data_IF_061417678016
#
_entry.id   IF_061417678016
#
_cell.length_a   1.000
_cell.length_b   1.000
_cell.length_c   1.000
_cell.angle_alpha   90.00
_cell.angle_beta   90.00
_cell.angle_gamma   90.00
#
_symmetry.space_group_name_H-M   'P 1'
#
loop_
_entity.id
_entity.type
_entity.pdbx_description
1 polymer ?
#
# COMPACT_ATOMS: atom_id res chain seq x y z
N UNK A 1 17.51 -15.35 -17.04
CA UNK A 1 16.34 -14.60 -16.50
C UNK A 1 16.66 -15.53 -15.08
N UNK A 2 17.06 -14.58 -13.98
CA UNK A 2 16.40 -15.30 -12.72
C UNK A 2 15.27 -16.06 -12.22
N UNK A 3 15.53 -16.62 -11.27
CA UNK A 3 14.55 -17.74 -10.67
C UNK A 3 13.40 -16.60 -9.88
N UNK A 4 14.42 -15.57 -9.33
CA UNK A 4 13.17 -14.75 -8.91
C UNK A 4 12.37 -13.36 -9.70
N UNK A 5 13.07 -13.18 -10.92
CA UNK A 5 12.52 -12.50 -11.55
C UNK A 5 11.27 -13.48 -12.19
N UNK A 6 11.41 -14.70 -12.63
CA UNK A 6 10.24 -15.32 -13.20
C UNK A 6 9.06 -15.37 -11.97
N UNK A 7 9.33 -15.50 -10.66
CA UNK A 7 8.23 -15.51 -9.25
C UNK A 7 7.54 -14.36 -9.66
N UNK A 8 8.40 -12.92 -9.53
CA UNK A 8 7.41 -11.55 -9.32
C UNK A 8 6.71 -11.79 -11.07
N UNK A 9 7.12 -11.82 -11.85
CA UNK A 9 6.53 -12.01 -13.45
C UNK A 9 5.38 -13.08 -13.26
N UNK A 10 5.42 -14.28 -12.47
CA UNK A 10 4.34 -14.97 -12.40
C UNK A 10 3.38 -14.24 -11.52
N UNK A 11 3.68 -13.72 -10.34
CA UNK A 11 2.39 -13.67 -9.45
C UNK A 11 1.91 -12.05 -10.33
N UNK A 12 2.72 -11.28 -10.42
CA UNK A 12 2.35 -9.91 -11.52
C UNK A 12 1.03 -10.44 -12.26
N UNK A 13 1.49 -11.65 -13.13
CA UNK A 13 0.45 -12.04 -14.34
C UNK A 13 -0.61 -12.81 -13.60
N UNK A 14 -0.57 -13.57 -12.26
CA UNK A 14 -1.65 -14.21 -11.68
C UNK A 14 -2.69 -13.00 -11.39
N UNK A 15 -2.11 -11.56 -10.61
CA UNK A 15 -3.00 -10.63 -9.97
C UNK A 15 -4.01 -10.20 -11.71
N UNK A 16 -2.92 -9.84 -12.37
CA UNK A 16 -3.23 -9.20 -13.06
C UNK A 16 -4.35 -10.00 -14.42
N UNK A 17 -4.63 -11.30 -14.10
CA UNK A 17 -5.03 -12.22 -14.42
C UNK A 17 -6.56 -12.47 -13.99
N UNK A 18 -6.63 -12.08 -12.63
CA UNK A 18 -7.60 -12.54 -11.53
C UNK A 18 -8.64 -11.18 -12.08
N UNK A 19 -10.14 -11.29 -12.15
CA UNK A 19 -11.11 -11.19 -11.99
C UNK A 19 -11.41 -9.49 -10.93
N UNK A 20 -10.42 -9.74 -9.77
CA UNK A 20 -10.02 -8.46 -9.10
C UNK A 20 -8.52 -8.49 -8.05
N UNK A 21 -7.93 -7.96 -8.89
CA UNK A 21 -6.48 -7.75 -8.81
C UNK A 21 -6.00 -7.01 -7.51
N UNK A 22 -5.17 -8.05 -6.66
CA UNK A 22 -4.89 -6.95 -5.19
C UNK A 22 -3.47 -6.56 -5.38
N UNK A 23 -3.72 -5.33 -5.44
CA UNK A 23 -2.88 -3.88 -5.49
C UNK A 23 -1.54 -4.27 -4.31
N UNK A 24 -1.76 -4.39 -3.21
CA UNK A 24 -0.54 -4.74 -2.07
C UNK A 24 0.09 -5.64 -2.60
N UNK A 25 -0.78 -6.83 -3.32
CA UNK A 25 0.36 -8.27 -3.33
C UNK A 25 1.12 -7.65 -4.79
N UNK A 26 0.54 -6.56 -5.60
CA UNK A 26 1.72 -6.46 -6.90
C UNK A 26 2.62 -5.40 -6.51
N UNK A 27 2.11 -4.87 -5.59
CA UNK A 27 3.43 -3.31 -4.87
C UNK A 27 4.12 -4.30 -3.61
N UNK A 28 3.73 -5.19 -3.03
CA UNK A 28 5.00 -5.11 -1.96
C UNK A 28 5.75 -6.32 -2.79
N UNK A 29 5.08 -6.95 -3.94
CA UNK A 29 6.47 -8.03 -4.87
C UNK A 29 7.09 -7.43 -5.48
N UNK A 30 6.77 -5.88 -5.87
CA UNK A 30 7.67 -5.32 -6.81
C UNK A 30 8.77 -4.51 -5.68
N UNK A 31 8.62 -3.97 -4.63
CA UNK A 31 9.22 -3.26 -3.67
C UNK A 31 10.20 -4.27 -3.31
N UNK A 32 9.89 -5.67 -2.86
CA UNK A 32 10.72 -6.84 -2.13
C UNK A 32 11.51 -6.94 -3.69
N UNK A 33 11.36 -6.95 -4.51
CA UNK A 33 12.39 -7.01 -5.98
C UNK A 33 13.35 -5.66 -5.72
N UNK A 34 12.63 -4.63 -5.84
CA UNK A 34 13.25 -3.45 -5.79
C UNK A 34 14.40 -3.76 -5.19
N UNK A 35 14.30 -4.12 -3.30
CA UNK A 35 14.66 -3.80 -2.42
C UNK A 35 16.50 -4.77 -2.42
N UNK A 36 15.83 -5.95 -2.99
CA UNK A 36 17.13 -7.08 -3.63
C UNK A 36 18.03 -6.79 -4.05
N UNK A 37 17.69 -5.80 -5.27
CA UNK A 37 18.39 -4.93 -6.42
C UNK A 37 19.06 -3.77 -6.62
N UNK A 38 18.50 -2.35 -5.30
CA UNK A 38 19.02 -1.31 -5.00
C UNK A 38 19.76 -1.37 -3.72
N UNK A 39 19.30 -2.61 -2.30
CA UNK A 39 20.16 -2.59 -1.40
C UNK A 39 21.64 -2.47 -1.95
N UNK A 40 22.31 -1.86 -1.34
CA UNK A 40 23.78 -1.71 -1.49
C UNK A 40 24.25 -3.05 -0.84
N UNK A 41 25.02 -4.32 -1.41
CA UNK A 41 25.10 -5.20 -1.08
C UNK A 41 25.55 -5.38 0.24
N UNK A 42 24.02 -5.98 1.16
CA UNK A 42 24.41 -6.62 2.01
C UNK A 42 25.19 -7.86 2.74
N UNK A 43 25.90 -7.88 3.63
CA UNK A 43 26.59 -8.88 3.46
C UNK A 43 25.96 -9.97 4.76
N UNK A 44 24.23 -9.89 5.11
CA UNK A 44 23.73 -10.07 5.64
C UNK A 44 22.50 -11.61 5.06
N UNK A 45 22.34 -12.77 5.02
CA UNK A 45 21.95 -13.76 4.21
C UNK A 45 20.16 -12.78 4.19
N UNK A 46 20.45 -12.65 2.82
CA UNK A 46 18.93 -12.42 2.15
C UNK A 46 17.73 -12.96 2.91
N UNK A 47 16.78 -12.43 3.58
CA UNK A 47 15.57 -13.14 4.10
C UNK A 47 14.60 -13.94 2.68
N UNK A 48 14.26 -15.20 3.10
CA UNK A 48 13.37 -15.67 1.75
C UNK A 48 12.25 -14.77 1.29
N UNK A 49 12.20 -14.75 -0.20
CA UNK A 49 11.57 -13.94 -0.96
C UNK A 49 10.57 -14.17 -0.46
N UNK A 50 9.52 -15.59 -0.30
CA UNK A 50 8.59 -16.01 -0.44
C UNK A 50 8.07 -15.44 1.05
N UNK A 51 8.72 -16.05 1.92
CA UNK A 51 8.49 -15.69 3.93
C UNK A 51 8.48 -13.86 4.04
N UNK A 52 8.77 -13.35 3.33
CA UNK A 52 9.32 -11.76 3.47
C UNK A 52 7.84 -11.31 2.80
N UNK A 53 7.19 -11.99 1.26
CA UNK A 53 6.36 -11.20 0.84
C UNK A 53 4.96 -11.48 1.37
N UNK A 54 4.58 -13.22 2.21
CA UNK A 54 3.90 -13.40 2.95
C UNK A 54 3.92 -12.31 4.16
N UNK A 55 4.85 -12.16 5.26
CA UNK A 55 4.76 -11.76 6.42
C UNK A 55 4.18 -10.26 6.28
N UNK A 56 4.96 -9.58 4.90
CA UNK A 56 3.86 -8.23 4.33
C UNK A 56 2.70 -8.22 4.45
N UNK A 57 2.22 -9.53 3.41
CA UNK A 57 0.84 -9.34 3.01
C UNK A 57 -0.09 -9.69 4.60
N UNK A 58 0.60 -10.57 5.40
CA UNK A 58 0.01 -10.57 7.04
C UNK A 58 -0.16 -9.26 7.57
N UNK A 59 1.04 -8.77 7.57
CA UNK A 59 1.47 -7.28 8.05
C UNK A 59 0.14 -6.30 7.80
N UNK A 60 0.02 -5.97 6.65
CA UNK A 60 -0.99 -5.39 5.88
C UNK A 60 -2.34 -6.00 6.33
N UNK A 61 -2.88 -7.06 5.80
CA UNK A 61 -3.80 -7.60 6.16
C UNK A 61 -4.29 -7.18 7.47
N UNK A 62 -3.82 -7.30 8.77
CA UNK A 62 -3.75 -6.96 10.35
C UNK A 62 -3.47 -5.56 9.97
N UNK A 63 -2.93 -4.58 9.41
CA UNK A 63 -3.47 -2.81 9.32
C UNK A 63 -4.77 -2.85 8.69
N UNK A 64 -5.15 -3.44 7.98
CA UNK A 64 -6.45 -3.14 7.29
C UNK A 64 -7.61 -4.00 7.70
N UNK A 65 -7.83 -4.90 8.34
CA UNK A 65 -8.71 -5.67 9.82
C UNK A 65 -8.83 -4.52 11.11
N UNK A 66 -7.60 -4.17 11.42
CA UNK A 66 -7.23 -2.83 12.62
C UNK A 66 -8.35 -1.59 11.75
N UNK A 67 -7.94 -1.32 10.63
CA UNK A 67 -8.87 -0.13 10.05
C UNK A 67 -10.61 -0.64 9.64
N UNK A 68 -11.09 -1.35 9.45
CA UNK A 68 -12.28 -1.79 9.53
C UNK A 68 -12.73 -1.69 10.92
N UNK A 69 -12.39 -2.34 12.01
CA UNK A 69 -12.69 -1.87 13.06
C UNK A 69 -12.86 -0.71 13.87
N UNK A 70 -11.68 0.02 13.41
CA UNK A 70 -12.21 1.58 13.35
C UNK A 70 -13.27 1.97 13.10
N UNK A 71 -13.30 1.84 11.80
CA UNK A 71 -14.58 3.14 10.68
C UNK A 71 -15.59 2.29 11.12
N UNK A 72 -15.81 1.73 11.64
CA UNK A 72 -17.40 0.59 12.25
C UNK A 72 -18.02 0.94 13.68
N UNK A 73 -16.28 1.26 14.29
CA UNK A 73 -16.83 1.63 16.04
C UNK A 73 -17.08 3.17 16.04
N UNK A 74 -16.57 3.96 14.89
CA UNK A 74 -16.34 5.67 14.10
C UNK A 74 -18.03 5.66 14.00
N UNK A 75 -18.37 4.92 12.99
CA UNK A 75 -19.70 4.84 12.64
C UNK A 75 -19.63 5.79 10.93
N UNK A 76 -18.56 6.03 10.57
CA UNK A 76 -18.22 6.59 9.32
C UNK A 76 -18.88 5.93 7.91
N UNK A 77 -19.66 7.08 7.67
CA UNK A 77 -20.81 5.92 6.39
C UNK A 77 -20.41 6.70 5.24
N UNK A 78 -19.30 8.01 5.16
CA UNK A 78 -19.05 8.85 4.06
C UNK A 78 -18.08 7.90 3.22
N UNK A 79 -18.20 7.72 2.08
CA UNK A 79 -16.82 7.32 1.69
C UNK A 79 -15.93 8.26 1.42
N UNK A 80 -15.71 9.49 1.00
CA UNK A 80 -14.98 10.25 0.63
C UNK A 80 -13.96 10.58 2.51
N UNK A 81 -14.70 10.59 3.91
CA UNK A 81 -14.08 10.38 4.89
C UNK A 81 -14.05 9.20 5.42
N UNK A 82 -14.25 7.83 4.70
CA UNK A 82 -13.47 6.38 4.87
C UNK A 82 -12.05 6.58 4.24
N UNK A 83 -12.03 7.31 2.97
CA UNK A 83 -10.92 7.30 2.27
C UNK A 83 -9.50 8.58 3.09
N UNK A 84 -10.45 9.05 3.38
CA UNK A 84 -9.52 10.43 4.66
C UNK A 84 -9.14 9.69 5.69
N UNK A 85 -9.52 8.92 6.57
CA UNK A 85 -9.52 8.07 7.80
C UNK A 85 -8.25 6.92 7.28
N UNK A 86 -8.66 6.68 6.25
CA UNK A 86 -7.26 5.33 5.56
C UNK A 86 -5.99 6.02 5.95
N UNK A 87 -5.99 7.61 5.05
CA UNK A 87 -4.98 8.11 4.34
C UNK A 87 -4.14 8.61 5.59
N UNK A 88 -5.08 8.82 6.90
CA UNK A 88 -4.49 10.04 7.63
C UNK A 88 -3.76 8.44 8.96
N UNK A 89 -4.48 7.41 8.35
CA UNK A 89 -4.18 6.36 9.56
C UNK A 89 -2.37 5.90 9.01
N UNK A 90 -2.58 6.00 7.76
CA UNK A 90 -1.38 5.26 6.82
C UNK A 90 0.04 6.42 7.44
N UNK A 91 -0.72 7.79 7.14
CA UNK A 91 0.53 9.11 7.65
C UNK A 91 0.53 8.90 9.09
N UNK A 92 -0.13 8.47 10.10
CA UNK A 92 0.43 8.48 10.95
C UNK A 92 1.63 7.69 11.88
N UNK A 93 1.22 6.63 10.66
CA UNK A 93 3.19 5.44 10.83
C UNK A 93 4.13 5.70 10.18
N UNK A 94 3.97 7.20 9.49
CA UNK A 94 5.07 8.05 8.79
C UNK A 94 5.86 8.81 9.67
N UNK A 95 7.19 9.04 9.62
CA UNK A 95 7.92 9.79 10.70
C UNK A 95 7.26 11.34 9.95
N UNK A 96 6.59 12.44 10.71
CA UNK A 96 6.52 13.58 10.42
C UNK A 96 7.80 14.53 9.75
N UNK A 97 8.59 13.86 9.52
CA UNK A 97 9.68 14.96 8.40
C UNK A 97 10.00 14.06 7.05
N UNK A 98 9.17 14.52 6.05
CA UNK A 98 8.67 14.31 4.85
C UNK A 98 10.26 14.52 3.98
N UNK A 99 11.32 14.15 3.26
CA UNK A 99 12.11 14.30 2.41
C UNK A 99 12.21 13.69 1.11
N UNK A 100 12.40 14.32 0.42
CA UNK A 100 12.02 14.36 -1.36
C UNK A 100 12.97 13.18 -1.97
N UNK A 101 13.97 13.41 -0.84
CA UNK A 101 15.71 12.04 -1.58
C UNK A 101 15.75 11.60 -0.85
N UNK A 102 14.20 10.59 -0.56
CA UNK A 102 14.75 9.11 -0.36
C UNK A 102 13.88 8.40 -1.59
N UNK A 103 14.85 7.71 -1.77
CA UNK A 103 14.80 6.22 -3.06
C UNK A 103 14.02 5.36 -2.74
N UNK A 104 13.05 4.50 -3.25
CA UNK A 104 12.80 3.30 -3.14
C UNK A 104 11.91 3.52 -2.08
N UNK A 105 11.29 4.25 -1.86
CA UNK A 105 9.81 4.73 -0.65
C UNK A 105 8.53 4.58 -1.36
N UNK A 106 8.17 4.03 -2.38
CA UNK A 106 6.59 3.73 -3.16
C UNK A 106 6.20 2.53 -3.61
N UNK A 107 6.97 1.75 -2.16
CA UNK A 107 5.99 0.49 -2.33
C UNK A 107 5.51 0.12 -0.66
N UNK A 108 4.25 -0.52 -1.21
CA UNK A 108 3.91 -1.25 -0.05
C UNK A 108 4.27 -2.36 0.99
N UNK A 109 5.76 -2.71 0.40
CA UNK A 109 6.60 -3.30 1.12
C UNK A 109 7.14 -2.49 2.00
N UNK A 110 7.85 -1.77 1.73
CA UNK A 110 8.53 -0.19 2.64
C UNK A 110 7.40 -0.10 4.05
N UNK A 111 6.24 0.05 3.91
CA UNK A 111 4.93 0.47 4.94
C UNK A 111 4.96 -0.92 5.48
N UNK A 112 5.15 -2.06 5.03
CA UNK A 112 4.68 -3.14 5.84
C UNK A 112 6.15 -3.14 6.44
N UNK A 113 7.45 -3.17 6.47
CA UNK A 113 8.71 -3.03 6.80
C UNK A 113 8.32 -2.14 8.07
N UNK A 114 8.12 -1.12 7.71
CA UNK A 114 7.96 0.11 9.05
C UNK A 114 6.73 -0.45 10.26
N UNK A 115 5.88 -0.96 9.93
CA UNK A 115 5.24 -1.40 10.67
C UNK A 115 5.76 -3.00 11.61
N UNK A 116 6.38 -3.25 10.82
CA UNK A 116 6.92 -4.93 11.25
C UNK A 116 8.15 -4.29 12.23
N UNK A 117 8.29 -2.73 12.73
CA UNK A 117 9.71 -1.89 12.81
C UNK A 117 11.46 -2.77 12.03
N UNK A 118 11.00 -3.50 11.03
CA UNK A 118 12.40 -3.79 9.89
C UNK A 118 12.87 -1.92 9.26
N UNK A 119 12.34 -1.40 9.50
CA UNK A 119 12.79 -0.91 9.16
C UNK A 119 13.95 0.02 9.44
N UNK A 120 15.17 0.22 8.69
CA UNK A 120 16.99 0.09 8.89
C UNK A 120 16.76 1.64 9.19
N UNK A 121 18.22 2.10 9.64
CA UNK A 121 18.06 3.58 10.02
C UNK A 121 17.42 4.59 9.50
N UNK A 122 17.09 4.06 8.40
CA UNK A 122 16.30 5.28 7.41
C UNK A 122 15.10 5.78 7.81
N UNK A 123 14.37 6.97 7.02
CA UNK A 123 13.32 7.60 7.55
C UNK A 123 12.15 6.81 7.35
N UNK A 124 11.25 6.70 8.53
CA UNK A 124 9.57 6.00 8.26
C UNK A 124 9.20 6.75 7.63
N UNK A 125 9.60 7.11 6.22
CA UNK A 125 8.33 7.13 4.97
C UNK A 125 8.42 6.16 3.86
N UNK A 126 7.29 7.15 3.56
CA UNK A 126 6.47 6.98 2.00
C UNK A 126 6.89 7.82 1.15
N UNK A 127 7.06 7.92 -0.30
CA UNK A 127 7.10 9.30 -1.16
C UNK A 127 5.53 9.37 -1.32
N UNK A 128 5.30 10.74 -1.81
CA UNK A 128 3.75 10.81 -2.27
C UNK A 128 2.71 10.09 -3.15
N UNK A 129 3.91 8.64 -4.05
CA UNK A 129 2.84 8.12 -5.12
C UNK A 129 2.71 6.57 -3.71
N UNK A 130 3.68 6.39 -3.15
CA UNK A 130 3.68 5.50 -1.93
C UNK A 130 2.60 5.52 -1.13
N UNK A 131 1.96 6.67 -0.08
CA UNK A 131 1.21 7.08 0.29
C UNK A 131 -0.06 6.82 -0.35
N UNK A 132 -0.36 7.10 -1.59
CA UNK A 132 -1.33 7.23 -2.29
C UNK A 132 -1.83 5.45 -2.98
N UNK A 133 -0.68 4.74 -3.36
CA UNK A 133 -0.64 2.79 -3.52
C UNK A 133 -1.01 2.36 -2.27
N UNK A 134 -0.42 2.85 -1.22
CA UNK A 134 -0.96 2.56 0.18
C UNK A 134 -2.54 2.60 0.06
N UNK A 135 -2.83 3.53 0.19
CA UNK A 135 -4.19 4.26 0.86
C UNK A 135 -4.99 3.23 -0.48
N UNK A 136 -4.71 3.42 -1.73
CA UNK A 136 -5.47 2.30 -2.58
C UNK A 136 -5.71 1.27 -2.14
N UNK A 137 -4.43 0.54 -1.63
CA UNK A 137 -4.23 -0.86 -1.77
C UNK A 137 -5.19 -1.28 -0.31
N UNK A 138 -4.99 -0.33 0.39
CA UNK A 138 -6.16 -0.33 2.38
C UNK A 138 -7.64 -0.20 1.57
N UNK A 139 -7.78 0.76 1.07
CA UNK A 139 -9.20 0.90 0.04
C UNK A 139 -9.83 -0.09 -0.44
N UNK A 140 -8.60 -1.01 -1.47
CA UNK A 140 -9.54 -1.68 -1.96
C UNK A 140 -9.75 -3.75 -1.54
N UNK A 141 -8.35 -3.38 -0.20
CA UNK A 141 -9.19 -4.25 0.58
C UNK A 141 -10.84 -4.41 1.42
N UNK A 142 -10.69 -3.28 1.86
CA UNK A 142 -11.99 -2.81 2.37
C UNK A 142 -12.92 -2.69 1.89
N UNK A 143 -13.22 -2.59 0.68
CA UNK A 143 -14.15 -2.62 0.11
C UNK A 143 -14.53 -3.78 -0.50
N UNK A 144 -13.32 -4.87 -0.38
CA UNK A 144 -14.14 -6.64 0.05
C UNK A 144 -14.93 -7.01 0.61
N UNK A 145 -15.08 -6.57 1.56
CA UNK A 145 -16.32 -6.50 3.27
C UNK A 145 -17.69 -5.71 2.63
N UNK A 146 -18.74 -6.65 3.10
CA UNK A 146 -19.88 -5.84 2.31
C UNK A 146 -20.50 -4.54 3.21
N UNK A 147 -19.97 -4.07 4.46
CA UNK A 147 -20.42 -3.32 4.93
C UNK A 147 -18.87 -1.89 4.50
N UNK A 148 -18.72 -2.00 3.58
CA UNK A 148 -17.52 -1.33 2.70
C UNK A 148 -17.43 -0.95 1.37
N UNK A 149 -18.62 -1.90 0.76
CA UNK A 149 -18.92 -2.10 -0.38
C UNK A 149 -18.87 -0.77 -1.19
N UNK A 150 -19.04 0.23 -0.54
CA UNK A 150 -19.27 1.60 -1.34
C UNK A 150 -18.03 2.47 -1.52
N UNK A 151 -16.60 1.92 -0.99
CA UNK A 151 -15.23 1.99 -1.15
C UNK A 151 -15.06 1.37 -3.20
N UNK A 152 -15.91 0.56 -3.44
CA UNK A 152 -15.87 -0.18 -4.80
C UNK A 152 -15.70 0.76 -5.97
N UNK A 153 -16.87 2.04 -5.37
CA UNK A 153 -16.79 2.80 -6.37
C UNK A 153 -16.05 4.50 -6.13
N UNK A 154 -14.76 4.00 -4.97
CA UNK A 154 -14.03 5.51 -5.09
C UNK A 154 -12.95 5.23 -6.18
N UNK A 155 -12.91 6.24 -6.88
CA UNK A 155 -11.36 6.97 -7.38
C UNK A 155 -10.93 6.93 -6.91
N UNK A 156 -9.60 7.07 -6.62
CA UNK A 156 -8.59 7.60 -5.97
C UNK A 156 -7.71 8.59 -6.81
N UNK A 157 -7.63 10.01 -7.26
CA UNK A 157 -7.03 10.76 -7.86
C UNK A 157 -5.68 11.29 -7.00
N UNK A 158 -4.77 11.27 -7.58
CA UNK A 158 -3.41 12.05 -7.07
C UNK A 158 -3.71 13.51 -7.72
N UNK A 159 -3.90 14.60 -6.57
CA UNK A 159 -3.79 16.01 -6.78
C UNK A 159 -2.91 16.25 -5.42
N UNK A 160 -1.91 17.32 -5.88
CA UNK A 160 -0.37 17.78 -5.28
C UNK A 160 -0.79 17.62 -3.46
N UNK A 161 -0.35 16.27 -2.97
CA UNK A 161 -0.85 15.87 -1.78
C UNK A 161 -1.42 15.27 -1.39
N UNK A 162 -2.81 15.40 -1.92
CA UNK A 162 -4.20 14.91 -1.19
C UNK A 162 -4.81 13.45 -1.97
N UNK A 163 -5.12 13.04 -0.85
CA UNK A 163 -5.96 11.38 -1.64
C UNK A 163 -7.03 11.94 -1.58
N UNK A 164 -8.18 12.36 -3.04
CA UNK A 164 -9.48 12.68 -2.74
C UNK A 164 -10.00 11.30 -3.49
N UNK A 165 -11.47 11.30 -3.11
CA UNK A 165 -12.17 10.33 -3.47
C UNK A 165 -13.06 10.79 -5.03
N UNK A 166 -12.98 10.09 -5.93
CA UNK A 166 -13.98 10.63 -6.78
C UNK A 166 -14.87 9.95 -7.12
N UNK A 167 -16.42 10.26 -6.43
CA UNK A 167 -17.65 9.18 -6.91
C UNK A 167 -18.61 10.05 -8.64
N UNK A 168 -17.89 10.51 -8.96
CA UNK A 168 -18.29 10.64 -10.40
C UNK A 168 -17.41 11.30 -11.34
N UNK A 169 -17.42 11.03 -12.94
CA UNK A 169 -16.37 11.86 -13.56
C UNK A 169 -16.32 13.50 -14.03
N UNK A 170 -17.62 13.77 -13.43
CA UNK A 170 -18.19 15.40 -13.66
C UNK A 170 -17.20 16.13 -11.94
N UNK A 171 -16.95 15.29 -10.87
CA UNK A 171 -15.65 15.56 -9.68
C UNK A 171 -14.06 15.62 -10.29
N UNK A 172 -13.63 14.61 -11.58
CA UNK A 172 -12.84 14.54 -11.81
C UNK A 172 -12.07 15.61 -13.15
N UNK A 173 -13.24 15.79 -13.38
CA UNK A 173 -12.90 17.16 -14.79
C UNK A 173 -13.13 18.67 -13.99
N UNK A 174 -13.42 19.09 -13.14
CA UNK A 174 -13.82 20.29 -12.15
C UNK A 174 -12.29 20.81 -11.74
N UNK A 175 -11.64 19.89 -11.28
CA UNK A 175 -10.07 19.90 -11.15
C UNK A 175 -9.11 20.51 -11.31
#
# INVERSE_FOLDING_TARGET
MTERMQQMRDVVKEQLSAASPEYAAISIMLGLFESLHTAKQSTEPLPSYEDDQQACLETFGLFVEKLRGDLSTKGVTDSRAKVKFVADAIWSKLSGVFSKEVLHAQHVSVFCHILQGKHGKGKRQLDCAGVVTTTLAAVQRLAAHEEHSDLQQCRLQLSFCFVRSCTSEADALKA
#
